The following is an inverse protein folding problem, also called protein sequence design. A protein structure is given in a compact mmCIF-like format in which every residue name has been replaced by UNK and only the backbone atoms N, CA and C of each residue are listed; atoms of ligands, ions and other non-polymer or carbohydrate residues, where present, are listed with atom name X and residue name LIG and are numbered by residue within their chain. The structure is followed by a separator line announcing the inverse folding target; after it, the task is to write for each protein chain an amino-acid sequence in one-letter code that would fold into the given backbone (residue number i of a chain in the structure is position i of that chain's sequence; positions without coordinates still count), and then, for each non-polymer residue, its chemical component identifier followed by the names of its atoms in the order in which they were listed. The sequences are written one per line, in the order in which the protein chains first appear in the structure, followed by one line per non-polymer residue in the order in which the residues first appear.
data_IF_298104392265
#
_entry.id   IF_298104392265
#
_cell.length_a   1.000
_cell.length_b   1.000
_cell.length_c   1.000
_cell.angle_alpha   90.00
_cell.angle_beta   90.00
_cell.angle_gamma   90.00
#
_symmetry.space_group_name_H-M   'P 1'
#
loop_
_entity.id
_entity.type
_entity.pdbx_description
1 polymer ?
#
# COMPACT_ATOMS: atom_id res chain seq x y z
N UNK A 1 -7.61 -8.24 2.54
CA UNK A 1 -7.60 -8.44 1.17
C UNK A 1 -8.65 -9.04 0.70
N UNK A 2 -9.68 -8.78 0.25
CA UNK A 2 -11.18 -9.44 -0.41
C UNK A 2 -11.10 -9.06 -1.04
N UNK A 3 -12.26 -10.24 -2.12
CA UNK A 3 -13.31 -9.72 -3.25
C UNK A 3 -14.14 -9.03 -2.52
N UNK A 4 -14.71 -7.77 -3.58
CA UNK A 4 -15.98 -7.10 -3.26
C UNK A 4 -16.13 -6.73 -4.36
N UNK A 5 -17.96 -6.36 -4.92
CA UNK A 5 -18.33 -5.73 -5.99
C UNK A 5 -17.64 -4.27 -5.68
N UNK A 6 -17.08 -3.95 -7.42
CA UNK A 6 -17.17 -2.36 -7.32
C UNK A 6 -17.89 -2.11 -8.72
N UNK A 7 -18.51 -1.14 -8.41
CA UNK A 7 -18.97 -0.33 -10.04
C UNK A 7 -18.34 1.02 -10.37
N UNK A 8 -18.28 0.59 -11.77
CA UNK A 8 -17.16 1.27 -12.95
C UNK A 8 -18.11 1.18 -14.15
N UNK A 9 -17.48 2.68 -14.93
CA UNK A 9 -18.70 2.64 -16.21
C UNK A 9 -20.03 1.49 -16.47
N UNK A 10 -20.78 2.10 -15.15
CA UNK A 10 -22.06 1.00 -15.42
C UNK A 10 -22.23 -0.49 -15.23
N UNK A 11 -20.81 -1.44 -14.91
CA UNK A 11 -20.71 -2.35 -14.80
C UNK A 11 -20.56 -2.53 -13.66
N UNK A 12 -20.53 -3.67 -12.71
CA UNK A 12 -20.19 -4.53 -11.45
C UNK A 12 -19.52 -5.44 -11.50
N UNK A 13 -17.96 -5.52 -10.97
CA UNK A 13 -17.21 -6.54 -11.30
C UNK A 13 -17.08 -6.90 -9.80
N UNK A 14 -16.77 -8.23 -9.88
CA UNK A 14 -15.84 -8.88 -8.89
C UNK A 14 -14.61 -8.62 -8.14
N UNK A 15 -14.11 -7.47 -7.92
CA UNK A 15 -12.33 -6.93 -7.39
C UNK A 15 -11.92 -6.99 -5.97
N UNK A 16 -10.63 -7.60 -6.63
CA UNK A 16 -9.97 -7.46 -5.31
C UNK A 16 -9.52 -6.25 -4.22
N UNK A 17 -9.74 -5.83 -3.46
CA UNK A 17 -9.38 -4.85 -2.49
C UNK A 17 -9.02 -5.20 -1.24
N UNK A 18 -8.61 -3.28 -0.47
CA UNK A 18 -8.43 -3.85 1.00
C UNK A 18 -9.31 -3.24 1.09
N UNK A 19 -9.44 -3.88 2.98
CA UNK A 19 -10.75 -3.82 3.57
C UNK A 19 -12.11 -2.55 2.99
N UNK A 20 -12.19 -3.46 1.81
CA UNK A 20 -13.41 -3.70 0.88
C UNK A 20 -13.57 -1.76 0.14
N UNK A 21 -12.06 -0.99 0.47
CA UNK A 21 -12.15 0.30 -0.08
C UNK A 21 -11.08 0.15 -1.59
N UNK A 22 -11.72 0.62 -3.01
CA UNK A 22 -11.18 0.42 -4.33
C UNK A 22 -11.11 2.60 -4.46
N UNK A 23 -9.70 2.88 -4.89
CA UNK A 23 -8.33 2.44 -4.26
C UNK A 23 -8.52 2.18 -2.75
N UNK A 24 -7.33 1.56 -2.14
CA UNK A 24 -6.75 0.83 -0.85
C UNK A 24 -7.36 2.59 -0.10
N UNK A 25 -6.70 1.76 1.29
CA UNK A 25 -6.90 2.97 2.38
C UNK A 25 -5.52 3.66 2.14
N UNK A 26 -5.12 5.07 2.32
CA UNK A 26 -4.10 6.16 2.20
C UNK A 26 -3.86 5.38 3.67
N UNK A 27 -2.63 5.24 3.70
CA UNK A 27 -1.68 5.02 4.82
C UNK A 27 -1.02 6.36 5.05
N UNK A 28 -0.90 7.24 6.30
CA UNK A 28 -0.25 8.68 6.59
C UNK A 28 0.32 8.28 7.69
N UNK A 29 2.25 8.86 7.30
CA UNK A 29 2.89 8.57 8.86
C UNK A 29 3.78 9.49 8.46
N UNK A 30 4.88 9.79 9.16
CA UNK A 30 6.09 10.74 9.17
C UNK A 30 7.29 10.07 9.41
N UNK A 31 8.29 10.69 8.99
CA UNK A 31 9.67 10.33 9.04
C UNK A 31 10.50 9.63 10.53
N UNK A 32 10.72 8.30 10.62
CA UNK A 32 11.08 7.99 12.17
C UNK A 32 9.78 6.64 12.35
N UNK A 33 8.91 6.86 11.71
CA UNK A 33 7.30 6.07 12.29
C UNK A 33 7.82 4.72 11.79
N UNK A 34 7.36 3.80 12.82
CA UNK A 34 7.40 2.27 12.41
C UNK A 34 5.94 1.83 11.92
N UNK A 35 5.78 1.29 10.77
CA UNK A 35 4.69 0.65 10.11
C UNK A 35 4.52 -0.92 10.76
N UNK A 36 3.27 -1.14 11.04
CA UNK A 36 2.95 -2.74 11.31
C UNK A 36 1.53 -2.87 10.42
N UNK A 37 1.76 -3.49 9.79
CA UNK A 37 0.72 -3.92 8.80
C UNK A 37 0.45 -5.69 8.68
N UNK A 38 -0.60 -6.03 9.19
CA UNK A 38 -0.64 -7.10 9.18
C UNK A 38 -1.96 -7.52 7.95
N UNK A 39 -1.10 -7.87 6.71
CA UNK A 39 -2.15 -8.18 5.68
C UNK A 39 -2.98 -9.88 6.15
N UNK A 40 -4.17 -9.39 5.65
CA UNK A 40 -4.80 -11.17 5.68
C UNK A 40 -5.09 -10.91 4.33
N UNK A 41 -5.06 -12.16 3.96
CA UNK A 41 -5.60 -12.35 2.47
C UNK A 41 -6.96 -13.40 2.78
N UNK A 42 -7.88 -12.50 2.28
CA UNK A 42 -9.48 -13.70 1.92
C UNK A 42 -9.77 -13.61 0.34
N UNK A 43 -8.47 -13.58 0.01
CA UNK A 43 -8.90 -13.22 -1.58
C UNK A 43 -8.77 -15.06 -1.67
N UNK A 44 -9.11 -15.07 -3.12
CA UNK A 44 -8.77 -16.55 -3.76
C UNK A 44 -7.42 -16.67 -4.78
N UNK A 45 -6.70 -16.00 -4.45
CA UNK A 45 -5.73 -15.84 -5.14
C UNK A 45 -4.48 -15.50 -4.40
N UNK A 46 -3.22 -15.95 -4.56
CA UNK A 46 -1.77 -15.63 -3.95
C UNK A 46 -1.70 -13.97 -3.90
N UNK A 47 -1.05 -13.68 -2.82
CA UNK A 47 -0.70 -12.10 -2.78
C UNK A 47 0.43 -12.39 -1.76
N UNK A 48 0.93 -10.82 -1.93
CA UNK A 48 2.26 -10.25 -1.62
C UNK A 48 1.70 -8.81 -1.89
N UNK A 49 1.82 -7.87 -0.87
CA UNK A 49 2.35 -6.14 -0.67
C UNK A 49 3.55 -5.24 -1.03
N UNK A 50 3.78 -4.42 -1.46
CA UNK A 50 5.26 -3.72 -1.41
C UNK A 50 4.79 -2.44 -1.59
N UNK A 51 5.83 -1.77 -0.63
CA UNK A 51 5.45 -0.44 -0.17
C UNK A 51 6.44 0.66 -1.34
N UNK A 52 6.11 0.95 -2.40
CA UNK A 52 7.08 1.52 -3.39
C UNK A 52 7.84 2.78 -3.44
N UNK A 53 8.68 2.26 -2.98
CA UNK A 53 10.22 3.81 -3.02
C UNK A 53 10.27 3.90 -1.70
N UNK A 54 9.77 3.07 -0.80
CA UNK A 54 10.31 3.01 0.84
C UNK A 54 11.75 2.27 0.54
N UNK A 55 12.66 2.33 1.26
CA UNK A 55 14.43 1.98 0.81
C UNK A 55 14.54 0.48 1.25
N UNK A 56 13.44 -0.26 2.38
CA UNK A 56 13.56 -1.34 3.14
C UNK A 56 15.31 -1.06 3.74
N UNK A 57 15.88 -0.14 4.03
CA UNK A 57 16.83 -0.55 4.97
C UNK A 57 17.17 -1.78 5.75
N UNK A 58 18.33 -2.79 5.04
CA UNK A 58 18.53 -3.97 6.33
C UNK A 58 17.31 -4.91 6.08
N UNK A 59 16.21 -4.66 5.32
CA UNK A 59 15.02 -5.20 5.93
C UNK A 59 14.29 -5.55 4.71
N UNK A 60 14.79 -6.33 3.76
CA UNK A 60 14.07 -7.17 2.33
C UNK A 60 12.88 -8.02 2.68
N UNK A 61 12.88 -8.46 3.87
CA UNK A 61 11.65 -9.61 4.22
C UNK A 61 10.15 -8.73 4.28
N UNK A 62 10.49 -7.28 4.60
CA UNK A 62 8.81 -6.61 4.40
C UNK A 62 8.81 -6.20 3.10
N UNK A 63 9.98 -6.24 2.00
CA UNK A 63 9.85 -5.48 0.96
C UNK A 63 8.52 -5.89 -0.25
N UNK A 64 8.15 -7.02 -0.49
CA UNK A 64 7.02 -7.55 -0.47
C UNK A 64 7.12 -7.97 -1.82
N UNK A 65 8.33 -8.12 -3.24
CA UNK A 65 8.22 -8.44 -4.39
C UNK A 65 8.02 -10.61 -4.28
N UNK A 66 7.24 -11.00 -5.02
CA UNK A 66 6.54 -12.29 -5.15
C UNK A 66 7.69 -13.28 -5.44
N UNK A 67 8.42 -13.98 -5.24
CA UNK A 67 8.88 -14.69 -5.34
C UNK A 67 10.79 -13.95 -5.25
N UNK A 68 10.93 -13.38 -4.81
CA UNK A 68 12.49 -12.34 -5.00
C UNK A 68 12.67 -12.02 -3.38
N UNK A 69 11.52 -11.61 -2.03
CA UNK A 69 12.02 -11.19 -0.95
C UNK A 69 10.89 -12.11 -0.27
N UNK A 70 9.87 -12.54 -0.63
CA UNK A 70 9.11 -13.59 0.17
C UNK A 70 8.12 -14.56 -0.71
N UNK A 71 7.55 -15.69 -0.34
CA UNK A 71 6.84 -17.09 -0.85
C UNK A 71 5.35 -15.74 -0.84
N UNK A 72 4.28 -15.82 -1.29
CA UNK A 72 2.90 -15.11 -1.31
C UNK A 72 2.45 -15.64 -0.04
N UNK A 73 1.48 -14.94 0.15
CA UNK A 73 0.40 -14.77 1.46
C UNK A 73 -0.74 -15.84 0.64
N UNK A 74 -1.03 -17.12 1.07
CA UNK A 74 -1.42 -18.06 0.62
C UNK A 74 -3.19 -17.24 1.05
N UNK A 75 -4.41 -17.93 0.10
CA UNK A 75 -5.62 -17.37 0.58
C UNK A 75 -5.93 -18.43 2.44
N UNK A 76 -6.71 -17.23 2.76
CA UNK A 76 -6.82 -17.61 4.44
C UNK A 76 -5.18 -17.60 5.29
N UNK A 77 -4.46 -17.06 4.62
CA UNK A 77 -3.18 -16.48 5.80
C UNK A 77 -2.81 -15.05 5.63
N UNK A 78 -2.02 -14.88 6.97
CA UNK A 78 -1.99 -13.80 6.91
C UNK A 78 -0.44 -13.60 7.16
N UNK A 79 0.05 -12.53 6.95
CA UNK A 79 1.60 -11.73 7.29
C UNK A 79 1.83 -10.27 7.62
N UNK A 80 2.56 -9.96 8.63
CA UNK A 80 3.01 -8.70 9.05
C UNK A 80 4.00 -8.23 8.34
N UNK A 81 4.19 -7.27 7.75
CA UNK A 81 5.07 -6.47 7.31
C UNK A 81 5.62 -5.34 8.77
N UNK A 82 6.38 -5.20 8.85
CA UNK A 82 7.19 -4.52 10.06
C UNK A 82 8.27 -3.65 9.40
N UNK A 83 8.43 -2.42 9.23
CA UNK A 83 9.77 -1.73 8.92
C UNK A 83 9.18 0.12 9.04
N UNK A 84 10.91 0.44 9.42
CA UNK A 84 10.60 2.08 9.80
C UNK A 84 10.99 2.54 8.34
N UNK A 85 9.73 4.03 8.38
CA UNK A 85 10.50 5.31 7.56
C UNK A 85 11.95 6.17 8.12
N UNK A 86 12.95 5.65 7.08
CA UNK A 86 14.32 6.14 7.19
C UNK A 86 14.74 7.34 6.69
N UNK A 87 14.39 8.99 6.70
CA UNK A 87 14.87 9.61 6.08
C UNK A 87 14.48 9.39 4.42
N UNK A 88 13.09 9.45 4.77
CA UNK A 88 12.01 9.53 3.73
C UNK A 88 11.22 10.67 3.99
N UNK A 89 10.56 11.56 3.32
CA UNK A 89 9.45 12.35 3.16
C UNK A 89 8.84 12.36 1.58
N UNK A 90 7.29 12.47 1.85
CA UNK A 90 6.69 12.93 0.45
C UNK A 90 5.67 11.80 -0.10
N UNK A 91 5.35 11.86 -1.38
CA UNK A 91 4.04 10.89 -1.50
C UNK A 91 4.85 9.57 -2.31
N UNK A 92 4.61 8.58 -1.69
CA UNK A 92 4.68 7.65 -2.00
C UNK A 92 3.44 6.62 -2.57
N UNK A 93 3.43 5.23 -2.86
CA UNK A 93 2.49 4.43 -2.85
C UNK A 93 2.66 2.91 -2.51
N UNK A 94 1.65 2.32 -1.91
CA UNK A 94 1.71 0.72 -1.99
C UNK A 94 0.61 -0.39 -3.14
N UNK A 95 0.93 -1.24 -3.58
CA UNK A 95 0.59 -1.79 -4.39
C UNK A 95 0.79 -3.54 -3.74
N UNK A 96 -0.35 -4.41 -4.50
CA UNK A 96 0.02 -5.90 -4.89
C UNK A 96 1.73 -5.87 -5.55
N UNK A 97 2.24 -6.88 -5.10
CA UNK A 97 3.57 -7.37 -5.72
C UNK A 97 3.71 -8.62 -6.72
N UNK A 98 2.70 -9.21 -6.51
CA UNK A 98 1.94 -10.92 -7.27
C UNK A 98 1.06 -10.29 -8.73
N UNK A 99 1.57 -10.80 -9.73
CA UNK A 99 0.70 -10.88 -10.52
C UNK A 99 0.21 -9.65 -11.79
N UNK A 100 -1.08 -9.36 -11.76
CA UNK A 100 -1.39 -8.28 -11.90
C UNK A 100 -2.39 -7.67 -10.90
N UNK A 101 -2.57 -8.01 -9.75
CA UNK A 101 -2.93 -7.76 -8.69
C UNK A 101 -2.94 -6.43 -8.18
N UNK A 102 -1.95 -5.18 -8.55
CA UNK A 102 -1.64 -4.13 -8.76
C UNK A 102 -2.56 -3.18 -9.26
N UNK A 103 -3.45 -3.54 -10.27
CA UNK A 103 -4.52 -3.11 -10.82
C UNK A 103 -5.88 -2.78 -10.44
N UNK A 104 -5.76 -3.54 -9.34
CA UNK A 104 -6.79 -2.94 -8.26
C UNK A 104 -6.37 -2.88 -6.55
N UNK A 105 -5.33 -3.52 -6.02
CA UNK A 105 -4.61 -3.37 -4.92
C UNK A 105 -3.65 -2.69 -4.88
N UNK A 106 -3.98 -1.08 -4.59
CA UNK A 106 -2.96 -0.28 -4.40
C UNK A 106 -3.97 0.83 -3.49
N UNK A 107 -2.73 1.89 -2.94
CA UNK A 107 -3.13 2.86 -2.34
C UNK A 107 -2.52 3.67 -1.90
N UNK A 108 -2.65 5.10 -1.85
CA UNK A 108 -1.46 6.43 -1.26
C UNK A 108 -0.32 6.00 -0.23
N UNK A 109 0.77 6.40 0.21
CA UNK A 109 1.49 6.57 1.31
C UNK A 109 2.23 7.97 1.81
N UNK A 110 1.66 8.28 2.40
CA UNK A 110 2.32 9.72 2.29
C UNK A 110 2.82 9.71 3.41
N UNK A 111 4.34 10.28 3.45
CA UNK A 111 4.84 10.47 4.48
C UNK A 111 5.37 11.92 5.02
N UNK A 112 4.79 12.51 5.80
CA UNK A 112 4.91 13.63 6.21
C UNK A 112 6.35 13.78 7.19
N UNK A 113 6.85 15.48 6.95
CA UNK A 113 8.17 15.84 7.72
C UNK A 113 8.20 15.01 9.28
N UNK A 114 9.15 14.64 9.60
CA UNK A 114 9.65 14.69 11.37
C UNK A 114 9.08 14.85 12.01
N UNK A 115 8.14 14.51 13.00
CA UNK A 115 7.55 15.29 14.43
C UNK A 115 8.60 16.46 14.62
N UNK A 116 7.94 17.80 14.54
CA UNK A 116 9.12 19.30 14.80
C UNK A 116 9.70 19.90 13.37
N UNK A 117 9.88 18.97 12.32
CA UNK A 117 10.34 19.89 11.01
C UNK A 117 9.38 20.41 10.61
N UNK A 118 9.74 21.24 9.94
CA UNK A 118 8.39 21.90 8.96
C UNK A 118 8.48 21.82 7.63
N UNK A 119 7.72 21.56 6.43
CA UNK A 119 8.03 21.43 5.36
C UNK A 119 9.22 22.87 4.74
N UNK A 120 9.52 22.35 3.73
CA UNK A 120 10.27 23.57 3.26
C UNK A 120 9.73 24.33 2.66
N UNK A 121 8.55 24.33 2.60
CA UNK A 121 7.59 25.57 2.07
C UNK A 121 6.75 26.04 2.97
N UNK A 122 5.65 27.08 3.37
CA UNK A 122 4.58 26.84 4.25
C UNK A 122 3.47 25.81 3.99
N UNK A 123 3.00 25.83 5.07
CA UNK A 123 2.12 24.64 5.35
C UNK A 123 1.04 24.89 4.34
N UNK A 124 0.72 23.42 3.91
CA UNK A 124 -0.38 23.95 2.88
C UNK A 124 -1.58 23.63 3.74
N UNK A 125 -2.71 24.53 3.12
CA UNK A 125 -4.39 24.37 3.43
C UNK A 125 -4.66 23.37 3.75
N UNK A 126 -4.36 22.58 2.68
CA UNK A 126 -5.43 21.23 2.10
C UNK A 126 -3.96 20.44 1.26
N UNK A 127 -4.46 19.11 1.40
CA UNK A 127 -3.81 17.74 1.20
C UNK A 127 -4.62 17.19 0.78
N UNK A 128 -4.57 16.46 -0.81
CA UNK A 128 -5.78 15.33 -0.88
C UNK A 128 -4.65 14.19 -1.89
N UNK A 129 -4.41 13.37 -1.66
CA UNK A 129 -3.91 12.41 -2.62
C UNK A 129 -5.05 12.17 -3.88
N UNK A 130 -4.24 12.06 -5.03
CA UNK A 130 -4.59 12.38 -6.30
C UNK A 130 -3.71 11.08 -6.91
N UNK A 131 -4.44 9.78 -7.23
CA UNK A 131 -4.44 8.49 -7.83
C UNK A 131 -4.41 7.89 -8.83
N UNK A 132 -3.86 8.35 -9.90
CA UNK A 132 -4.20 8.19 -11.24
C UNK A 132 -4.09 6.53 -11.70
N UNK A 133 -5.11 6.06 -12.17
CA UNK A 133 -5.19 4.46 -12.26
C UNK A 133 -6.15 4.47 -13.67
N UNK A 134 -6.40 3.01 -14.42
CA UNK A 134 -7.13 2.78 -15.66
C UNK A 134 -8.36 2.00 -14.58
N UNK A 135 -9.72 1.97 -15.40
CA UNK A 135 -10.68 1.41 -14.88
C UNK A 135 -10.38 0.21 -16.32
N UNK A 136 -10.75 -1.07 -16.20
CA UNK A 136 -10.84 -2.20 -16.87
C UNK A 136 -12.74 -2.58 -16.52
#
# INVERSE_FOLDING_TARGET
IEAKPVKRLCRTHSTITVNGQYPGPTLEVRDGDTLVIKAINKARYNVTLHWHGVRQLRNPWADGPEYVTQCPIQPGRSYTYQFTIQNQEGTLWWHAHSKWLRATVYGALIIYPKLGSPYPFPMPKREMPVILGNSH
#
